data_IF_170449229706
#
_entry.id   IF_170449229706
#
_cell.length_a   1.000
_cell.length_b   1.000
_cell.length_c   1.000
_cell.angle_alpha   90.00
_cell.angle_beta   90.00
_cell.angle_gamma   90.00
#
_symmetry.space_group_name_H-M   'P 1'
#
loop_
_entity.id
_entity.type
_entity.pdbx_description
1 polymer ?
#
# COMPACT_ATOMS: atom_id res chain seq x y z
N UNK A 1 -16.66 -11.09 -85.80
CA UNK A 1 -15.63 -12.10 -85.33
C UNK A 1 -15.76 -12.17 -83.87
N UNK A 2 -16.29 -13.01 -83.01
CA UNK A 2 -15.60 -14.16 -82.25
C UNK A 2 -14.70 -13.79 -81.00
N UNK A 3 -14.60 -13.98 -79.81
CA UNK A 3 -14.67 -15.11 -79.02
C UNK A 3 -15.86 -15.30 -77.85
N UNK A 4 -16.45 -16.08 -77.81
CA UNK A 4 -17.19 -16.48 -76.88
C UNK A 4 -16.38 -17.12 -75.50
N UNK A 5 -16.71 -17.25 -74.22
CA UNK A 5 -16.84 -17.87 -72.80
C UNK A 5 -17.58 -17.39 -71.93
N UNK A 6 -18.88 -17.94 -71.81
CA UNK A 6 -18.97 -18.67 -70.63
C UNK A 6 -18.62 -18.52 -69.41
N UNK A 7 -19.14 -18.22 -68.24
CA UNK A 7 -20.44 -19.59 -67.65
C UNK A 7 -21.82 -18.78 -66.36
N UNK A 8 -22.37 -20.24 -66.09
CA UNK A 8 -23.53 -20.06 -65.73
C UNK A 8 -23.38 -20.05 -64.34
N UNK A 9 -24.96 -20.10 -63.07
CA UNK A 9 -24.76 -20.55 -61.92
C UNK A 9 -24.49 -19.31 -61.12
N UNK A 10 -25.51 -18.93 -60.36
CA UNK A 10 -26.51 -19.06 -59.22
C UNK A 10 -26.02 -18.80 -57.74
N UNK A 11 -26.66 -17.78 -57.67
CA UNK A 11 -27.83 -17.97 -56.47
C UNK A 11 -27.51 -17.89 -55.25
N UNK A 12 -27.64 -16.94 -54.09
CA UNK A 12 -27.91 -16.78 -52.78
C UNK A 12 -28.69 -16.15 -51.85
N UNK A 13 -29.46 -16.83 -51.63
CA UNK A 13 -30.76 -16.33 -50.88
C UNK A 13 -30.39 -15.54 -49.31
N UNK A 14 -30.88 -14.53 -49.20
CA UNK A 14 -30.43 -13.95 -48.25
C UNK A 14 -31.04 -14.74 -46.74
N UNK A 15 -29.88 -14.53 -45.95
CA UNK A 15 -30.53 -15.24 -44.28
C UNK A 15 -29.67 -14.26 -43.38
N UNK A 16 -30.63 -13.41 -42.92
CA UNK A 16 -29.67 -12.52 -42.09
C UNK A 16 -29.75 -12.82 -40.36
N UNK A 17 -28.36 -12.95 -40.20
CA UNK A 17 -27.99 -13.95 -39.25
C UNK A 17 -28.05 -12.92 -37.89
N UNK A 18 -28.60 -12.86 -36.98
CA UNK A 18 -28.91 -12.08 -35.73
C UNK A 18 -27.99 -12.09 -34.42
N UNK A 19 -27.07 -10.54 -34.37
CA UNK A 19 -25.99 -10.90 -33.78
C UNK A 19 -26.86 -10.99 -32.19
N UNK A 20 -26.73 -12.25 -31.88
CA UNK A 20 -26.73 -12.26 -30.08
C UNK A 20 -25.39 -11.12 -29.43
N UNK A 21 -25.66 -10.40 -28.91
CA UNK A 21 -24.34 -9.42 -27.86
C UNK A 21 -24.28 -10.83 -27.13
N UNK A 22 -23.96 -11.65 -26.25
CA UNK A 22 -23.46 -12.18 -25.02
C UNK A 22 -22.25 -10.94 -24.30
N UNK A 23 -23.51 -10.36 -23.39
CA UNK A 23 -22.67 -9.86 -22.21
C UNK A 23 -21.78 -10.59 -20.95
N UNK A 24 -20.29 -10.55 -21.62
CA UNK A 24 -19.17 -10.86 -20.43
C UNK A 24 -18.89 -10.57 -19.51
N UNK A 25 -19.54 -11.04 -18.26
CA UNK A 25 -19.79 -10.26 -17.31
C UNK A 25 -18.56 -11.05 -16.76
N UNK A 26 -17.37 -10.44 -16.87
CA UNK A 26 -16.07 -11.08 -16.06
C UNK A 26 -15.97 -10.42 -14.99
N UNK A 27 -16.35 -11.41 -13.89
CA UNK A 27 -16.32 -11.71 -11.92
C UNK A 27 -14.39 -12.04 -12.24
N UNK A 28 -14.03 -10.97 -12.39
CA UNK A 28 -12.44 -11.02 -11.93
C UNK A 28 -12.27 -11.70 -10.29
N UNK A 29 -11.19 -12.47 -10.00
CA UNK A 29 -11.21 -12.86 -8.45
C UNK A 29 -10.81 -11.63 -7.87
N UNK A 30 -11.66 -11.61 -6.51
CA UNK A 30 -11.32 -10.46 -5.59
C UNK A 30 -10.15 -11.52 -4.91
N UNK A 31 -9.21 -10.65 -5.10
CA UNK A 31 -8.34 -10.85 -4.25
C UNK A 31 -8.16 -11.52 -3.21
N UNK A 32 -7.95 -12.97 -3.10
CA UNK A 32 -8.42 -13.22 -1.63
C UNK A 32 -7.41 -12.89 -0.52
N UNK A 33 -8.00 -11.65 0.29
CA UNK A 33 -7.76 -11.42 1.86
C UNK A 33 -6.94 -11.88 2.19
N UNK A 34 -5.60 -11.95 2.28
CA UNK A 34 -4.69 -13.13 3.07
C UNK A 34 -5.04 -13.28 4.70
N UNK A 35 -5.59 -13.89 4.96
CA UNK A 35 -6.46 -14.02 6.70
C UNK A 35 -5.53 -13.77 7.42
N UNK A 36 -5.72 -13.01 8.85
CA UNK A 36 -4.83 -12.54 9.48
C UNK A 36 -4.56 -13.96 10.27
N UNK A 37 -3.58 -14.54 10.20
CA UNK A 37 -3.22 -15.75 11.35
C UNK A 37 -2.76 -15.26 12.63
N UNK A 38 -3.37 -14.81 13.66
CA UNK A 38 -2.94 -14.91 14.86
C UNK A 38 -1.64 -15.61 15.06
N UNK A 39 -0.85 -14.59 15.97
CA UNK A 39 0.69 -14.67 15.67
C UNK A 39 1.58 -13.98 14.63
N UNK A 40 0.70 -12.99 13.50
CA UNK A 40 1.62 -12.47 12.39
C UNK A 40 2.12 -11.21 12.98
N UNK A 41 3.50 -11.22 12.63
CA UNK A 41 4.37 -9.99 12.85
C UNK A 41 4.20 -8.86 12.59
N UNK A 42 4.64 -7.81 12.91
CA UNK A 42 3.82 -6.48 12.43
C UNK A 42 5.42 -5.89 12.42
N UNK A 43 5.88 -4.89 11.37
CA UNK A 43 7.24 -4.13 11.42
C UNK A 43 6.38 -3.08 12.02
N UNK A 44 7.14 -2.19 12.88
CA UNK A 44 6.39 -0.83 12.65
C UNK A 44 7.36 0.81 12.62
N UNK A 45 6.82 1.27 12.11
CA UNK A 45 7.56 2.39 11.50
C UNK A 45 7.02 4.19 11.36
N UNK A 46 8.07 4.74 12.43
CA UNK A 46 7.69 6.03 12.91
C UNK A 46 7.76 6.89 11.91
N UNK A 47 7.70 8.61 12.14
CA UNK A 47 7.49 9.43 11.61
C UNK A 47 8.66 10.26 11.29
N UNK A 48 8.77 11.34 10.65
CA UNK A 48 9.81 12.37 10.60
C UNK A 48 9.90 12.84 12.06
N UNK A 49 11.44 13.16 12.23
CA UNK A 49 11.91 13.48 13.44
C UNK A 49 11.17 12.72 14.89
N UNK A 50 10.80 11.50 14.56
CA UNK A 50 10.29 10.41 15.52
C UNK A 50 11.39 9.56 16.39
N UNK A 51 11.00 8.57 16.80
CA UNK A 51 11.97 7.67 17.50
C UNK A 51 10.59 6.54 17.45
N UNK A 52 10.93 5.04 17.96
CA UNK A 52 10.19 3.90 18.25
C UNK A 52 9.37 4.00 19.98
N UNK A 53 9.62 5.49 20.11
CA UNK A 53 8.51 5.65 21.47
C UNK A 53 7.03 6.02 20.78
N UNK A 54 6.69 6.64 19.12
CA UNK A 54 5.69 7.28 19.11
C UNK A 54 4.90 6.16 18.50
N UNK A 55 6.21 5.08 18.28
CA UNK A 55 4.84 3.50 18.02
C UNK A 55 4.83 2.77 19.13
N UNK A 56 5.28 3.11 20.32
CA UNK A 56 5.10 2.06 21.67
C UNK A 56 3.88 1.60 21.98
N UNK A 57 2.56 2.58 22.02
CA UNK A 57 1.61 1.95 22.18
C UNK A 57 1.12 1.28 21.42
N UNK A 58 1.07 1.42 19.33
CA UNK A 58 0.28 0.69 19.10
C UNK A 58 1.22 -1.01 19.33
N UNK A 59 2.81 -0.81 19.56
CA UNK A 59 3.65 -1.62 19.88
C UNK A 59 2.83 -2.80 20.63
N UNK A 60 2.55 -2.12 21.76
CA UNK A 60 2.26 -2.68 23.31
C UNK A 60 0.39 -3.50 22.87
N UNK A 61 -0.33 -2.68 22.18
CA UNK A 61 -1.70 -3.27 21.55
C UNK A 61 -1.51 -4.05 20.62
N UNK A 62 -0.86 -4.26 19.54
CA UNK A 62 -0.59 -5.29 18.64
C UNK A 62 0.05 -6.43 19.54
N UNK A 63 0.81 -6.32 20.45
CA UNK A 63 1.26 -7.74 21.67
C UNK A 63 -0.18 -8.06 22.18
N UNK A 64 -0.51 -7.14 22.86
CA UNK A 64 -1.35 -7.74 23.79
C UNK A 64 -2.99 -8.96 23.12
N UNK A 65 -3.09 -8.28 21.83
CA UNK A 65 -3.55 -8.85 20.70
C UNK A 65 -2.73 -10.19 19.89
N UNK A 66 -1.82 -10.37 20.34
CA UNK A 66 -0.94 -12.12 19.75
C UNK A 66 -0.22 -11.01 18.47
N UNK A 67 0.09 -10.01 18.33
CA UNK A 67 0.88 -10.05 17.07
C UNK A 67 2.20 -9.30 17.95
N UNK A 68 3.28 -10.17 17.35
CA UNK A 68 4.36 -9.67 17.50
C UNK A 68 4.92 -8.21 16.86
N UNK A 69 5.60 -7.47 17.36
CA UNK A 69 5.31 -5.87 17.10
C UNK A 69 6.91 -5.64 16.95
N UNK A 70 7.38 -5.33 15.97
CA UNK A 70 8.99 -4.86 15.47
C UNK A 70 9.19 -3.33 15.11
N UNK A 71 9.31 -2.26 16.24
CA UNK A 71 9.54 -1.17 15.56
C UNK A 71 10.86 -1.15 14.76
N UNK A 72 10.83 -0.26 14.09
CA UNK A 72 12.29 -0.18 13.29
C UNK A 72 12.92 0.94 14.04
N UNK A 73 14.59 1.37 14.64
CA UNK A 73 15.11 2.80 14.54
C UNK A 73 15.63 3.00 13.32
N UNK A 74 15.20 3.76 12.92
CA UNK A 74 15.24 4.44 11.40
C UNK A 74 16.94 5.31 11.46
N UNK A 75 17.89 4.69 10.33
CA UNK A 75 19.03 5.27 10.49
C UNK A 75 18.68 6.99 10.60
N UNK A 76 17.93 7.95 9.77
CA UNK A 76 17.51 8.91 9.84
C UNK A 76 16.30 10.01 9.21
N UNK A 77 16.37 10.53 8.29
CA UNK A 77 14.89 11.23 7.60
C UNK A 77 15.14 10.82 5.68
N UNK A 78 15.43 10.13 5.84
CA UNK A 78 16.22 9.71 4.19
C UNK A 78 15.00 8.50 3.78
N UNK A 79 14.49 8.49 3.03
CA UNK A 79 13.56 7.25 2.82
C UNK A 79 13.66 5.84 2.71
N UNK A 80 15.21 6.34 1.50
CA UNK A 80 15.61 4.73 0.78
C UNK A 80 16.27 4.26 2.04
N UNK A 81 17.43 4.91 2.51
CA UNK A 81 17.88 4.49 3.91
C UNK A 81 16.81 3.43 5.15
N UNK A 82 16.21 4.46 5.21
CA UNK A 82 14.67 3.81 6.09
C UNK A 82 14.50 2.68 5.54
N UNK A 83 13.96 2.43 4.14
CA UNK A 83 13.75 0.99 3.37
C UNK A 83 14.59 0.08 3.88
N UNK A 84 15.71 0.61 3.64
CA UNK A 84 16.85 -0.58 3.89
C UNK A 84 16.60 -1.18 5.23
N UNK A 85 16.59 0.04 6.11
CA UNK A 85 16.44 -0.81 7.61
C UNK A 85 14.70 -1.48 7.70
N UNK A 86 14.17 -1.15 7.14
CA UNK A 86 12.65 -1.62 6.87
C UNK A 86 12.91 -3.09 6.46
N UNK A 87 13.74 -3.54 5.42
CA UNK A 87 14.04 -4.39 4.71
C UNK A 87 14.86 -5.56 5.64
N UNK A 88 15.62 -5.04 6.62
CA UNK A 88 16.73 -5.46 7.62
C UNK A 88 15.54 -6.34 8.91
N UNK A 89 14.58 -5.56 9.17
CA UNK A 89 13.53 -5.91 10.15
C UNK A 89 12.96 -6.98 9.94
N UNK A 90 12.17 -6.82 8.62
CA UNK A 90 11.21 -7.39 7.96
C UNK A 90 12.02 -8.98 7.98
N UNK A 91 13.18 -8.99 7.58
CA UNK A 91 13.77 -10.50 7.25
C UNK A 91 14.00 -11.24 8.76
N UNK A 92 14.48 -9.94 9.75
CA UNK A 92 14.86 -10.99 11.00
C UNK A 92 13.28 -11.22 11.53
N UNK A 93 12.16 -10.40 11.39
CA UNK A 93 11.05 -10.86 11.60
C UNK A 93 10.46 -12.32 11.11
N UNK A 94 10.46 -12.46 9.89
CA UNK A 94 10.45 -13.72 9.06
C UNK A 94 11.28 -14.97 9.56
N UNK A 95 12.35 -14.59 9.85
CA UNK A 95 13.24 -15.53 10.25
C UNK A 95 13.06 -16.11 11.79
N UNK A 96 12.29 -15.15 12.74
CA UNK A 96 11.71 -15.37 13.76
C UNK A 96 10.37 -16.51 13.85
N UNK A 97 9.70 -16.09 12.51
CA UNK A 97 8.42 -16.45 12.28
C UNK A 97 8.33 -17.33 11.00
N UNK A 98 8.85 -17.93 11.05
CA UNK A 98 8.93 -19.04 9.62
C UNK A 98 7.38 -19.15 8.78
N UNK A 99 7.17 -18.89 7.87
CA UNK A 99 5.80 -19.16 7.23
C UNK A 99 5.12 -18.25 7.30
N UNK A 100 4.88 -17.11 8.06
CA UNK A 100 4.01 -16.25 8.47
C UNK A 100 4.50 -14.98 7.25
N UNK A 101 3.77 -14.37 6.25
CA UNK A 101 3.71 -13.25 6.10
C UNK A 101 3.82 -11.88 7.23
N UNK A 102 4.42 -11.17 6.82
CA UNK A 102 4.74 -9.53 7.58
C UNK A 102 3.48 -8.57 7.48
N UNK A 103 3.38 -7.84 8.62
CA UNK A 103 2.23 -7.15 8.29
C UNK A 103 3.34 -5.43 8.73
N UNK A 104 2.82 -4.22 7.80
CA UNK A 104 3.32 -3.29 8.25
C UNK A 104 2.91 -2.23 8.54
N UNK A 105 2.95 -1.53 9.31
CA UNK A 105 2.51 -0.29 10.00
C UNK A 105 3.42 0.84 9.73
N UNK A 106 3.15 2.03 9.05
CA UNK A 106 4.06 3.36 8.69
C UNK A 106 3.18 4.52 8.93
N UNK A 107 3.77 5.45 9.88
CA UNK A 107 3.13 6.19 9.86
C UNK A 107 3.94 7.56 9.42
N UNK A 108 3.30 8.33 9.09
CA UNK A 108 3.73 9.55 8.25
C UNK A 108 4.95 9.34 7.35
N UNK A 109 5.96 10.03 7.43
CA UNK A 109 7.27 9.77 6.54
C UNK A 109 7.49 7.99 6.38
N UNK A 110 7.07 7.27 7.59
CA UNK A 110 7.66 6.00 8.11
C UNK A 110 6.43 5.37 6.98
N UNK A 111 5.35 5.62 6.20
CA UNK A 111 4.78 5.08 5.29
C UNK A 111 5.01 5.28 3.67
N UNK A 112 5.88 6.19 3.37
CA UNK A 112 6.54 6.47 2.65
C UNK A 112 7.34 5.24 2.11
N UNK A 113 9.13 5.53 3.97
CA UNK A 113 9.59 4.50 3.73
C UNK A 113 9.34 2.98 3.38
N UNK A 114 8.29 3.12 4.18
CA UNK A 114 7.67 1.30 3.97
C UNK A 114 7.26 1.04 2.36
N UNK A 115 6.70 2.21 1.69
CA UNK A 115 6.30 2.06 0.29
C UNK A 115 6.86 1.86 -0.44
N UNK A 116 8.18 2.98 -0.31
CA UNK A 116 9.58 2.50 -1.23
C UNK A 116 9.97 0.61 -1.37
N UNK A 117 10.16 0.29 0.46
CA UNK A 117 10.51 -1.14 0.51
C UNK A 117 9.89 -2.10 -0.28
N UNK A 118 8.61 -2.02 -0.45
CA UNK A 118 7.79 -2.38 -1.27
C UNK A 118 7.26 -2.54 -2.42
N UNK A 119 7.74 -1.39 -3.04
CA UNK A 119 7.75 -1.10 -4.75
C UNK A 119 9.74 -1.57 -5.46
N UNK A 120 10.65 -1.16 -4.69
CA UNK A 120 11.70 -1.16 -5.05
C UNK A 120 12.85 -2.40 -4.76
N UNK A 121 12.61 -2.83 -3.32
CA UNK A 121 13.56 -3.55 -2.80
C UNK A 121 12.83 -4.97 -2.68
N UNK A 122 11.42 -5.24 -3.07
CA UNK A 122 11.36 -6.45 -4.15
C UNK A 122 10.19 -6.82 -2.33
N UNK A 123 9.94 -5.89 -1.76
CA UNK A 123 9.24 -6.46 -0.64
C UNK A 123 7.66 -6.98 -0.43
N UNK A 124 7.28 -6.63 -1.81
CA UNK A 124 5.62 -7.23 -1.80
C UNK A 124 5.49 -8.75 -1.80
N UNK A 125 6.74 -9.25 -1.85
CA UNK A 125 6.63 -10.90 -1.39
C UNK A 125 6.60 -11.27 -0.39
N UNK A 126 6.58 -10.48 0.68
CA UNK A 126 7.30 -10.97 2.04
C UNK A 126 6.06 -10.47 2.95
N UNK A 127 4.94 -9.35 2.56
CA UNK A 127 4.32 -8.30 3.03
C UNK A 127 3.06 -8.74 3.01
N UNK A 128 1.96 -9.26 3.81
CA UNK A 128 0.62 -9.28 3.34
C UNK A 128 -0.39 -7.97 3.50
N UNK A 129 0.17 -7.19 4.45
CA UNK A 129 -0.62 -6.11 4.70
C UNK A 129 0.04 -4.86 5.39
N UNK A 130 -0.01 -3.99 4.17
CA UNK A 130 0.35 -2.60 4.39
C UNK A 130 -0.89 -1.60 5.30
N UNK A 131 -0.87 -0.85 5.99
CA UNK A 131 -1.29 -0.27 6.85
C UNK A 131 -0.70 1.09 6.92
N UNK A 132 -0.91 2.07 6.11
CA UNK A 132 -0.24 3.53 6.09
C UNK A 132 -1.06 4.75 7.11
N UNK A 133 -0.69 5.59 8.10
CA UNK A 133 -1.46 6.40 9.02
C UNK A 133 -0.86 7.94 8.44
N UNK A 134 -1.24 8.64 8.19
CA UNK A 134 -1.47 10.08 7.80
C UNK A 134 0.00 10.69 6.97
N UNK A 135 -0.20 9.61 5.85
CA UNK A 135 0.78 9.35 5.32
C UNK A 135 0.62 9.88 3.57
N UNK A 136 1.26 11.25 3.20
CA UNK A 136 1.04 12.00 2.37
C UNK A 136 2.11 11.27 1.17
N UNK A 137 1.10 10.19 0.63
CA UNK A 137 1.64 9.14 -0.91
C UNK A 137 1.57 9.82 -1.89
N UNK A 138 1.63 11.23 -2.32
CA UNK A 138 1.64 12.04 -3.70
C UNK A 138 2.51 13.46 -3.00
N UNK A 139 3.17 13.02 -2.21
CA UNK A 139 3.88 14.22 -1.01
C UNK A 139 3.63 14.96 -0.21
N UNK A 140 4.66 15.86 0.19
CA UNK A 140 4.34 17.20 1.31
C UNK A 140 4.72 18.33 1.27
N UNK A 141 4.35 19.64 0.84
CA UNK A 141 4.87 20.83 -0.04
C UNK A 141 5.75 21.14 0.70
N UNK A 142 5.35 21.23 2.28
CA UNK A 142 6.25 21.91 3.30
C UNK A 142 8.26 21.40 2.79
N UNK A 143 8.19 19.99 2.58
CA UNK A 143 9.31 19.42 2.97
C UNK A 143 9.96 19.89 1.56
N UNK A 144 9.63 20.78 0.63
CA UNK A 144 10.69 21.00 -0.21
C UNK A 144 11.48 21.67 -0.08
N UNK A 145 11.48 22.21 1.32
CA UNK A 145 12.19 23.44 1.91
C UNK A 145 13.22 22.45 2.60
N UNK A 146 13.41 21.45 2.46
CA UNK A 146 14.39 20.55 3.54
C UNK A 146 15.63 19.79 2.60
N UNK A 147 16.56 19.84 2.90
CA UNK A 147 17.59 18.77 2.13
C UNK A 147 17.10 17.15 2.05
N UNK A 148 17.17 16.99 1.08
CA UNK A 148 16.58 15.55 0.42
C UNK A 148 17.21 14.21 1.79
N UNK A 149 18.43 14.38 2.78
CA UNK A 149 18.93 13.24 4.00
C UNK A 149 17.99 13.88 5.04
N UNK A 150 17.61 14.84 5.18
CA UNK A 150 16.70 15.20 6.15
C UNK A 150 15.11 15.84 6.14
N UNK A 151 14.34 14.54 5.05
CA UNK A 151 13.38 14.90 5.08
C UNK A 151 12.63 15.44 3.65
N UNK A 152 13.59 15.93 2.96
CA UNK A 152 13.03 16.29 1.46
C UNK A 152 12.66 15.72 0.71
N UNK A 153 12.98 14.38 1.03
CA UNK A 153 12.57 13.59 0.00
C UNK A 153 10.88 13.60 -0.38
N UNK A 154 10.31 13.72 1.23
CA UNK A 154 8.91 13.67 0.96
C UNK A 154 7.96 15.28 0.04
N UNK A 155 9.09 15.75 -0.62
CA UNK A 155 9.08 16.90 -1.83
C UNK A 155 8.23 16.46 -3.09
N UNK A 156 7.00 17.04 -3.41
CA UNK A 156 6.71 16.03 -4.44
C UNK A 156 7.29 16.26 -5.95
N UNK A 157 8.16 16.95 -5.80
CA UNK A 157 9.24 17.34 -6.71
C UNK A 157 10.43 16.60 -6.81
N UNK A 158 10.78 15.68 -5.85
CA UNK A 158 11.66 15.33 -5.47
C UNK A 158 11.83 13.39 -6.52
N UNK A 159 13.33 13.72 -6.74
CA UNK A 159 13.41 12.40 -7.14
C UNK A 159 12.90 10.50 -6.68
N UNK A 160 12.87 10.79 -5.19
CA UNK A 160 12.40 9.77 -4.45
C UNK A 160 11.02 9.66 -5.07
N UNK A 161 10.04 11.02 -5.25
CA UNK A 161 8.41 10.69 -5.15
C UNK A 161 8.35 10.75 -6.69
N UNK A 162 9.14 10.77 -7.50
CA UNK A 162 9.06 10.89 -8.86
C UNK A 162 9.39 8.88 -9.28
N UNK A 163 10.50 8.55 -8.80
CA UNK A 163 10.33 7.12 -8.60
C UNK A 163 9.54 6.58 -7.84
N UNK A 164 9.26 6.59 -6.57
CA UNK A 164 7.42 6.29 -6.11
C UNK A 164 6.52 6.34 -6.79
N UNK A 165 6.20 7.34 -7.55
CA UNK A 165 5.28 7.07 -8.75
C UNK A 165 5.19 6.63 -10.07
N UNK A 166 6.47 5.56 -10.22
CA UNK A 166 6.63 4.99 -11.81
C UNK A 166 5.94 3.25 -10.78
N UNK A 167 5.45 3.06 -11.46
CA UNK A 167 4.88 1.67 -11.81
C UNK A 167 3.46 1.36 -11.44
N UNK A 168 3.70 0.56 -10.68
CA UNK A 168 2.25 0.19 -9.64
C UNK A 168 1.94 0.84 -8.23
N UNK A 169 1.43 1.21 -7.90
CA UNK A 169 1.56 2.19 -6.30
C UNK A 169 1.21 1.01 -5.43
N UNK A 170 0.86 -0.11 -5.85
CA UNK A 170 0.10 -1.28 -4.79
C UNK A 170 0.65 -2.49 -5.48
N UNK A 171 1.92 -2.98 -5.27
CA UNK A 171 2.75 -4.06 -6.07
C UNK A 171 2.77 -5.26 -5.46
N UNK A 172 2.23 -6.28 -5.79
CA UNK A 172 2.18 -7.61 -5.27
C UNK A 172 0.97 -7.75 -4.22
N UNK A 173 0.54 -9.23 -3.94
CA UNK A 173 -0.87 -9.49 -3.31
C UNK A 173 -0.98 -8.88 -1.64
N UNK A 174 -0.34 -7.77 -1.64
CA UNK A 174 -0.32 -6.89 -0.31
C UNK A 174 -1.59 -6.33 -0.40
N UNK A 175 -2.14 -6.29 0.91
CA UNK A 175 -3.60 -5.82 1.30
C UNK A 175 -3.22 -3.94 1.95
N UNK A 176 -3.34 -3.01 0.73
CA UNK A 176 -2.96 -1.67 1.49
C UNK A 176 -4.31 -1.19 2.02
N UNK A 177 -4.26 -0.45 2.86
CA UNK A 177 -4.99 0.56 4.02
C UNK A 177 -4.21 2.19 4.15
N UNK A 178 -5.09 2.83 3.93
CA UNK A 178 -4.43 4.04 4.22
C UNK A 178 -5.52 4.64 5.49
N UNK A 179 -5.18 5.28 6.29
CA UNK A 179 -5.42 5.87 7.64
C UNK A 179 -5.64 7.43 7.73
N UNK A 180 -6.18 8.14 7.97
CA UNK A 180 -6.22 9.56 7.57
C UNK A 180 -6.78 10.24 8.68
N UNK A 181 -6.53 11.29 8.72
CA UNK A 181 -6.91 11.84 9.86
C UNK A 181 -7.84 12.86 9.05
N UNK A 182 -8.68 13.42 9.92
CA UNK A 182 -9.82 14.58 9.25
C UNK A 182 -9.10 16.10 9.81
N UNK A 183 -7.96 16.05 10.36
CA UNK A 183 -6.73 17.17 10.84
C UNK A 183 -5.74 16.92 9.50
N UNK A 184 -5.17 15.85 8.53
CA UNK A 184 -4.14 16.15 8.19
C UNK A 184 -4.54 17.22 7.08
N UNK A 185 -3.78 17.32 6.10
CA UNK A 185 -3.44 18.49 5.25
C UNK A 185 -3.35 17.56 3.99
N UNK A 186 -3.05 16.17 3.84
CA UNK A 186 -2.76 15.29 3.02
C UNK A 186 -3.89 14.21 3.06
N UNK A 187 -5.06 14.49 3.74
CA UNK A 187 -6.25 13.54 3.96
C UNK A 187 -7.12 13.21 2.24
N UNK A 188 -6.90 13.89 1.91
CA UNK A 188 -7.28 13.94 0.39
C UNK A 188 -6.63 13.12 -0.50
N UNK A 189 -5.33 12.72 -0.11
CA UNK A 189 -4.44 12.01 -0.99
C UNK A 189 -4.93 10.98 -1.36
N UNK A 190 -5.08 10.37 -2.15
CA UNK A 190 -5.77 8.80 -2.46
C UNK A 190 -4.16 7.92 -2.75
N UNK A 191 -4.06 6.70 -2.12
CA UNK A 191 -2.86 5.98 -2.63
C UNK A 191 -3.72 4.43 -4.21
N UNK A 192 -3.28 5.27 -5.16
CA UNK A 192 -4.08 4.52 -6.43
C UNK A 192 -4.29 2.62 -6.00
N UNK A 193 -5.48 1.61 -6.53
CA UNK A 193 -4.92 0.75 -5.94
C UNK A 193 -5.50 0.27 -4.50
N UNK A 194 -5.07 0.50 -3.74
CA UNK A 194 -5.23 0.81 -2.12
C UNK A 194 -6.70 -0.30 -2.16
N UNK A 195 -7.06 -1.01 -1.44
CA UNK A 195 -8.50 -1.41 -0.85
C UNK A 195 -8.93 -0.95 0.17
N UNK A 196 -8.54 -0.22 0.88
CA UNK A 196 -8.92 0.41 1.89
C UNK A 196 -8.74 1.85 2.02
N UNK A 197 -9.73 3.12 2.72
CA UNK A 197 -9.10 4.28 2.91
C UNK A 197 -10.15 4.09 3.73
N UNK A 198 -10.02 4.59 4.94
CA UNK A 198 -10.77 5.50 6.31
C UNK A 198 -10.24 6.70 7.17
N UNK A 199 -11.18 7.67 6.93
CA UNK A 199 -10.46 9.01 7.68
C UNK A 199 -11.29 8.75 8.88
N UNK A 200 -10.89 9.32 10.10
CA UNK A 200 -10.58 9.16 11.18
C UNK A 200 -10.90 10.36 11.60
N UNK A 201 -11.53 11.25 12.29
CA UNK A 201 -12.54 12.41 12.56
C UNK A 201 -11.07 12.93 14.16
N UNK A 202 -10.57 14.38 13.92
CA UNK A 202 -10.13 15.01 15.12
C UNK A 202 -8.84 14.41 15.81
N UNK A 203 -8.04 13.11 15.02
CA UNK A 203 -7.04 13.42 15.48
C UNK A 203 -5.70 14.09 15.28
N UNK A 204 -5.01 14.79 16.06
CA UNK A 204 -3.70 15.16 15.72
C UNK A 204 -2.76 14.08 14.90
N UNK A 205 -1.90 14.95 13.72
CA UNK A 205 -1.12 13.94 13.19
C UNK A 205 0.10 13.04 13.81
N UNK A 206 0.47 13.45 15.44
CA UNK A 206 1.73 13.08 15.79
C UNK A 206 0.96 12.25 17.16
N UNK A 207 -0.68 11.96 17.51
CA UNK A 207 -1.12 11.09 18.01
C UNK A 207 -1.59 10.07 17.44
N UNK A 208 -1.44 9.97 16.18
CA UNK A 208 -2.38 8.81 14.87
C UNK A 208 -1.82 7.36 15.59
N UNK A 209 -0.58 7.33 15.77
CA UNK A 209 0.13 6.38 16.34
C UNK A 209 -0.43 6.12 17.83
N UNK A 210 -0.70 6.57 18.56
CA UNK A 210 -1.63 6.00 20.17
C UNK A 210 -2.99 6.07 20.34
N UNK A 211 -3.97 7.45 19.40
CA UNK A 211 -4.88 7.11 19.85
C UNK A 211 -5.64 5.94 19.34
N UNK A 212 -6.68 5.39 20.18
CA UNK A 212 -7.24 4.24 20.22
C UNK A 212 -8.19 3.73 19.00
N UNK A 213 -8.41 5.11 18.56
CA UNK A 213 -9.02 4.68 16.96
C UNK A 213 -8.82 4.12 15.76
N UNK A 214 -7.15 4.74 15.45
CA UNK A 214 -6.34 5.14 15.07
C UNK A 214 -5.73 3.35 15.01
N UNK A 215 -5.27 2.92 16.45
CA UNK A 215 -5.00 1.60 16.87
C UNK A 215 -6.18 0.37 16.48
N UNK A 216 -7.14 0.53 16.52
CA UNK A 216 -8.24 -0.23 16.36
C UNK A 216 -8.29 -0.69 14.63
N UNK A 217 -8.57 0.69 14.39
CA UNK A 217 -8.61 0.53 12.66
C UNK A 217 -7.44 0.07 12.13
N UNK A 218 -6.17 -0.07 12.24
CA UNK A 218 -4.82 -0.91 12.39
C UNK A 218 -4.93 -2.08 12.24
N UNK A 219 -5.34 -2.68 13.46
CA UNK A 219 -5.54 -4.19 13.86
C UNK A 219 -6.73 -4.56 13.34
N UNK A 220 -8.05 -4.09 12.59
CA UNK A 220 -9.12 -4.56 11.87
C UNK A 220 -8.12 -4.42 10.27
N UNK A 221 -7.12 -3.57 9.69
CA UNK A 221 -6.57 -3.56 8.30
C UNK A 221 -5.82 -4.73 8.51
N UNK A 222 -4.75 -5.42 9.33
CA UNK A 222 -4.45 -6.58 9.93
C UNK A 222 -5.25 -7.81 9.11
N UNK A 223 -6.37 -7.85 9.14
CA UNK A 223 -7.18 -8.75 9.05
C UNK A 223 -7.67 -8.92 7.26
N UNK A 224 -7.16 -7.87 6.42
CA UNK A 224 -7.51 -7.55 5.21
C UNK A 224 -8.95 -6.80 5.21
N UNK A 225 -9.84 -6.52 6.19
CA UNK A 225 -11.11 -6.10 6.26
C UNK A 225 -10.88 -4.42 6.45
N UNK A 226 -11.89 -3.54 5.80
CA UNK A 226 -11.43 -1.96 5.80
C UNK A 226 -12.15 -1.83 7.25
N UNK A 227 -11.98 -0.98 7.98
CA UNK A 227 -12.04 -0.26 9.11
C UNK A 227 -13.46 1.07 8.91
#
# INVERSE_FOLDING_TARGET
>A
MARRGTRIIGGLVAAGAAVMAAAVTGTGPAAAAAAPIAGQPVVLVHGWGGSTDDVAVLADRLRAEGHPAYPVVLPGQENVANAEAIATTVERARSEHVGAQVGIIGHSMGGLSARYYLQELGGAEHVGQYVSMGTAHLGYQPACNLPPDLGGQMCPDSAFMAELGEGDPTPGDVHYTTLTSSLDDTRDQRLDGAQCHTEIPGVPHDEEPRNDAFVDAALTSLTGACP
#
